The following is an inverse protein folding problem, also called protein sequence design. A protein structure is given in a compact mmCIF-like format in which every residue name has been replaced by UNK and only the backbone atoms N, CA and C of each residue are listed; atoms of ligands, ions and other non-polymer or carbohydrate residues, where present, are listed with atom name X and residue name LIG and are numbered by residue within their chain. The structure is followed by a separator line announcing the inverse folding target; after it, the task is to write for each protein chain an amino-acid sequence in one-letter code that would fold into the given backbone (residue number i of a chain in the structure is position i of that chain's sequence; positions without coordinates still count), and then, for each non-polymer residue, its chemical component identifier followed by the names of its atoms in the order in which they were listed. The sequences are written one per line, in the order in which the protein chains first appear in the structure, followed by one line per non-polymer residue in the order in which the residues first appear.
data_IF_254925573077
#
_entry.id   IF_254925573077
#
_cell.length_a   1.000
_cell.length_b   1.000
_cell.length_c   1.000
_cell.angle_alpha   90.00
_cell.angle_beta   90.00
_cell.angle_gamma   90.00
#
_symmetry.space_group_name_H-M   'P 1'
#
loop_
_entity.id
_entity.type
_entity.pdbx_description
1 polymer ?
#
# COMPACT_ATOMS: atom_id res chain seq x y z
N UNK A 1 23.00 -6.40 4.57
CA UNK A 1 22.66 -5.33 3.84
C UNK A 1 23.10 -5.69 1.86
N UNK A 2 21.77 -4.82 1.96
CA UNK A 2 21.62 -5.27 0.09
C UNK A 2 21.53 -3.85 -0.50
N UNK A 3 23.10 -3.59 -0.97
CA UNK A 3 23.61 -2.47 -1.17
C UNK A 3 23.92 -3.30 -2.80
N UNK A 4 23.36 -2.40 -3.85
CA UNK A 4 24.20 -2.36 -5.41
C UNK A 4 25.03 -1.47 -5.70
N UNK A 5 25.67 -1.20 -6.71
CA UNK A 5 26.27 -0.02 -7.41
C UNK A 5 25.97 0.56 -8.51
N UNK A 6 24.00 0.04 -8.83
CA UNK A 6 23.76 0.85 -9.77
C UNK A 6 23.00 2.16 -9.58
N UNK A 7 22.92 3.14 -10.10
CA UNK A 7 22.59 4.49 -9.65
C UNK A 7 21.00 4.61 -9.84
N UNK A 8 20.55 3.07 -10.96
CA UNK A 8 19.04 3.78 -11.09
C UNK A 8 18.27 2.97 -10.27
N UNK A 9 17.70 3.64 -9.23
CA UNK A 9 16.88 3.58 -7.86
C UNK A 9 15.52 3.82 -8.18
N UNK A 10 14.86 3.24 -7.95
CA UNK A 10 13.34 3.42 -8.09
C UNK A 10 13.26 3.50 -6.73
N UNK A 11 11.93 4.78 -6.34
CA UNK A 11 11.70 4.71 -4.82
C UNK A 11 10.24 3.78 -5.20
N UNK A 12 10.37 2.83 -4.00
CA UNK A 12 9.08 1.96 -3.89
C UNK A 12 7.96 2.82 -2.61
N UNK A 13 6.93 3.20 -3.34
CA UNK A 13 6.13 3.60 -2.16
C UNK A 13 6.21 3.44 -0.84
N UNK A 14 6.34 3.82 0.34
CA UNK A 14 6.35 3.62 1.88
C UNK A 14 4.94 2.47 1.58
N UNK A 15 5.40 1.56 3.07
CA UNK A 15 4.27 0.56 3.29
C UNK A 15 2.79 1.33 3.49
N UNK A 16 1.82 1.50 2.56
CA UNK A 16 0.83 2.23 3.00
C UNK A 16 0.21 2.01 3.39
N UNK A 17 -0.81 2.29 4.69
CA UNK A 17 -1.92 1.87 5.43
C UNK A 17 -2.86 1.08 4.16
N UNK A 18 -2.99 -0.26 4.64
CA UNK A 18 -3.74 -1.03 3.83
C UNK A 18 -5.19 -0.87 4.76
N UNK A 19 -6.20 -0.74 4.10
CA UNK A 19 -7.53 -1.10 4.89
C UNK A 19 -8.27 -2.19 4.21
N UNK A 20 -9.09 -3.01 5.13
CA UNK A 20 -9.42 -4.11 4.56
C UNK A 20 -11.66 -3.89 4.63
N UNK A 21 -12.21 -3.97 3.45
CA UNK A 21 -13.30 -3.24 3.99
C UNK A 21 -13.93 -4.53 4.92
N UNK A 22 -15.13 -4.71 5.83
CA UNK A 22 -15.24 -5.61 6.18
C UNK A 22 -16.37 -6.21 5.89
N UNK A 23 -17.33 -5.63 4.68
CA UNK A 23 -18.05 -6.24 4.28
C UNK A 23 -17.95 -7.05 2.89
N UNK A 24 -17.21 -6.10 1.84
CA UNK A 24 -16.94 -7.50 0.81
C UNK A 24 -15.52 -7.74 0.87
N UNK A 25 -14.61 -7.69 2.17
CA UNK A 25 -12.94 -8.21 2.30
C UNK A 25 -12.45 -7.71 1.52
N UNK A 26 -12.87 -6.79 0.62
CA UNK A 26 -11.80 -6.02 -0.42
C UNK A 26 -10.30 -5.39 0.63
N UNK A 27 -9.15 -6.02 -0.01
CA UNK A 27 -8.02 -4.95 0.11
C UNK A 27 -7.82 -3.66 -0.43
N UNK A 28 -7.95 -2.81 0.49
CA UNK A 28 -7.24 -1.30 -0.49
C UNK A 28 -6.58 -0.36 0.06
N UNK A 29 -5.50 0.04 -0.53
CA UNK A 29 -4.73 1.17 0.30
C UNK A 29 -6.15 2.20 0.82
N UNK A 30 -5.47 2.72 1.90
CA UNK A 30 -6.21 3.79 3.07
C UNK A 30 -5.73 5.16 1.71
N UNK A 31 -4.52 5.22 1.38
CA UNK A 31 -4.41 6.44 0.32
C UNK A 31 -5.11 6.37 -0.69
N UNK A 32 -5.64 5.38 -1.48
CA UNK A 32 -6.46 4.92 -2.66
C UNK A 32 -7.78 5.08 -2.12
N UNK A 33 -8.36 5.15 -1.23
CA UNK A 33 -9.60 5.39 -0.30
C UNK A 33 -10.18 6.31 -0.73
N UNK A 34 -9.22 7.44 -0.79
CA UNK A 34 -9.70 8.63 -1.12
C UNK A 34 -11.20 9.40 -0.44
N UNK A 35 -12.56 9.08 -0.57
CA UNK A 35 -13.45 10.07 0.00
C UNK A 35 -14.04 9.11 1.46
N UNK A 36 -13.38 7.67 1.15
CA UNK A 36 -13.40 6.95 2.63
C UNK A 36 -14.62 5.92 2.48
N UNK A 37 -15.04 5.57 1.68
CA UNK A 37 -16.00 4.33 1.03
C UNK A 37 -15.75 3.27 0.07
N UNK A 38 -16.54 2.50 0.31
CA UNK A 38 -15.87 0.92 -0.67
C UNK A 38 -16.46 1.09 -1.87
N UNK A 39 -15.74 1.28 -2.86
CA UNK A 39 -15.92 1.65 -4.34
C UNK A 39 -16.72 0.28 -4.74
N UNK A 40 -16.20 -0.86 -4.53
CA UNK A 40 -16.98 -2.16 -4.76
C UNK A 40 -18.55 -2.48 -4.53
N UNK A 41 -18.44 -2.27 -3.11
CA UNK A 41 -19.73 -2.38 -2.08
C UNK A 41 -20.81 -0.91 -2.76
N UNK A 42 -20.01 -0.06 -3.25
CA UNK A 42 -20.96 1.34 -3.44
C UNK A 42 -21.40 0.78 -4.80
N UNK A 43 -20.48 0.15 -5.68
CA UNK A 43 -21.16 -0.33 -7.68
C UNK A 43 -21.94 -1.32 -7.27
N UNK A 44 -21.89 -2.84 -6.27
CA UNK A 44 -23.13 -3.89 -6.24
C UNK A 44 -23.65 -3.80 -5.13
N UNK A 45 -23.52 -2.39 -4.07
CA UNK A 45 -25.27 -2.25 -3.38
C UNK A 45 -25.71 -0.73 -3.55
N UNK A 46 -25.14 0.26 -4.20
CA UNK A 46 -25.37 1.82 -4.07
C UNK A 46 -25.07 2.44 -2.38
N UNK A 47 -24.36 1.43 -2.07
CA UNK A 47 -24.52 1.81 -0.11
C UNK A 47 -22.60 2.18 0.26
N UNK A 48 -22.67 3.28 0.74
CA UNK A 48 -21.27 3.81 1.18
C UNK A 48 -21.11 3.62 1.91
N UNK A 49 -20.14 2.22 1.72
CA UNK A 49 -19.83 1.67 3.23
C UNK A 49 -18.15 2.06 3.84
N UNK A 50 -18.28 2.33 4.92
CA UNK A 50 -17.34 3.05 5.89
C UNK A 50 -16.80 2.09 6.72
N UNK A 51 -17.37 0.69 6.82
CA UNK A 51 -16.71 -0.23 7.75
C UNK A 51 -15.65 -0.73 6.94
N UNK A 52 -14.24 -0.04 7.70
CA UNK A 52 -13.04 -0.53 7.27
C UNK A 52 -12.43 -1.13 8.30
N UNK A 53 -11.36 -2.17 8.49
CA UNK A 53 -10.69 -2.46 9.21
C UNK A 53 -9.24 -1.91 8.54
N UNK A 54 -8.10 -1.19 9.57
CA UNK A 54 -7.42 -0.46 8.99
C UNK A 54 -6.17 -2.18 9.52
N UNK A 55 -5.75 -2.36 8.03
CA UNK A 55 -4.28 -3.06 7.99
C UNK A 55 -3.13 -2.29 8.40
N UNK A 56 -2.95 -2.15 9.62
CA UNK A 56 -1.93 -1.86 9.86
C UNK A 56 -0.74 -1.91 9.71
N UNK A 57 0.29 -2.20 8.12
CA UNK A 57 1.08 -3.00 7.79
C UNK A 57 2.09 -2.03 8.72
N UNK A 58 2.92 -2.57 9.90
CA UNK A 58 4.05 -1.99 10.51
C UNK A 58 4.81 -1.18 9.52
N UNK A 59 4.33 0.44 10.03
CA UNK A 59 5.65 1.50 8.95
C UNK A 59 6.28 1.15 10.15
N UNK A 60 7.63 0.40 9.24
CA UNK A 60 8.88 0.70 9.80
C UNK A 60 9.84 1.48 9.98
N UNK A 61 9.48 2.99 8.85
CA UNK A 61 9.51 4.43 8.64
C UNK A 61 10.96 3.77 7.71
N UNK A 62 11.14 2.67 7.19
CA UNK A 62 11.86 2.33 5.93
C UNK A 62 11.94 2.46 4.79
N UNK A 63 12.15 2.97 4.14
CA UNK A 63 11.99 3.63 2.57
C UNK A 63 12.95 2.69 1.38
N UNK A 64 12.11 2.01 0.69
CA UNK A 64 12.11 1.10 -0.15
C UNK A 64 13.06 1.60 -1.35
N UNK A 65 14.48 0.94 -1.98
CA UNK A 65 14.61 1.30 -3.13
C UNK A 65 14.64 0.14 -3.88
N UNK A 66 14.18 0.16 -4.99
CA UNK A 66 14.21 -1.07 -6.37
C UNK A 66 15.16 -0.77 -7.20
N UNK A 67 16.36 -1.43 -7.28
CA UNK A 67 17.24 -1.30 -8.32
C UNK A 67 16.60 -1.66 -9.77
N UNK A 68 16.35 -1.13 -10.80
CA UNK A 68 15.60 -1.49 -11.93
C UNK A 68 16.49 -2.15 -12.85
N UNK A 69 18.02 -2.52 -12.90
CA UNK A 69 19.04 -3.33 -13.58
C UNK A 69 18.89 -4.61 -12.61
N UNK A 70 18.81 -5.11 -11.44
CA UNK A 70 19.37 -5.86 -10.70
C UNK A 70 18.04 -6.59 -10.03
N UNK A 71 16.99 -5.71 -9.60
CA UNK A 71 15.73 -6.04 -8.84
C UNK A 71 15.67 -6.18 -7.73
N UNK A 72 16.89 -5.78 -6.96
CA UNK A 72 17.63 -5.63 -5.77
C UNK A 72 16.47 -4.64 -4.96
N UNK A 73 16.45 -5.14 -3.66
CA UNK A 73 15.36 -4.34 -2.89
C UNK A 73 16.50 -3.93 -1.77
N UNK A 74 16.42 -2.61 -1.48
CA UNK A 74 17.77 -1.82 -0.68
C UNK A 74 16.48 -1.46 0.22
N UNK A 75 16.28 -1.22 2.04
CA UNK A 75 15.30 -0.88 2.94
C UNK A 75 16.60 -0.20 3.52
N UNK A 76 16.22 1.27 3.59
CA UNK A 76 16.65 2.38 4.36
C UNK A 76 16.22 3.05 5.76
N UNK A 77 16.77 3.43 6.50
CA UNK A 77 15.89 4.20 7.47
C UNK A 77 15.60 5.30 7.78
#
# INVERSE_FOLDING_TARGET
MTSCKHSILALLPEKKNLVRCRRCHLTIRADELGEGHCPECFEVSGGKLYDFEEIAVADTGKVRYRCEECGVIIESL
#
